data_IF_876211814909
#
_entry.id   IF_876211814909
#
_cell.length_a   1.000
_cell.length_b   1.000
_cell.length_c   1.000
_cell.angle_alpha   90.00
_cell.angle_beta   90.00
_cell.angle_gamma   90.00
#
_symmetry.space_group_name_H-M   'P 1'
#
loop_
_entity.id
_entity.type
_entity.pdbx_description
1 polymer ?
#
# COMPACT_ATOMS: atom_id res chain seq x y z
N UNK A 1 -1.66 -10.75 2.16
CA UNK A 1 -0.59 -10.07 2.19
C UNK A 1 -0.71 -9.54 3.58
N UNK A 2 0.59 -9.56 4.51
CA UNK A 2 -0.07 -9.00 5.37
C UNK A 2 1.53 -8.58 6.01
N UNK A 3 1.10 -7.15 6.99
CA UNK A 3 2.62 -6.07 6.67
C UNK A 3 2.03 -4.71 8.02
N UNK A 4 2.98 -4.75 8.41
CA UNK A 4 2.87 -3.81 9.65
C UNK A 4 3.62 -2.68 9.02
N UNK A 5 2.88 -0.83 9.44
CA UNK A 5 3.30 -0.01 8.69
C UNK A 5 2.94 0.89 9.96
N UNK A 6 3.77 2.27 10.05
CA UNK A 6 3.72 3.49 11.66
C UNK A 6 3.65 4.59 10.44
N UNK A 7 2.90 5.62 10.63
CA UNK A 7 2.48 6.36 9.89
C UNK A 7 1.74 7.63 11.10
N UNK A 8 3.20 8.45 11.38
CA UNK A 8 3.40 9.92 12.32
C UNK A 8 3.69 10.43 12.05
N UNK A 9 3.21 12.23 12.58
CA UNK A 9 3.54 13.75 12.09
C UNK A 9 2.14 14.28 11.44
N UNK A 10 2.89 15.63 11.38
CA UNK A 10 2.02 16.43 11.02
C UNK A 10 2.47 16.65 9.24
N UNK A 11 0.27 16.72 9.45
CA UNK A 11 0.30 16.28 7.61
C UNK A 11 1.08 15.13 7.02
N UNK A 12 0.71 14.31 7.77
CA UNK A 12 0.68 12.93 7.30
C UNK A 12 -0.04 12.49 5.86
N UNK A 13 0.52 12.13 5.01
CA UNK A 13 -0.37 11.43 3.91
C UNK A 13 -0.97 10.39 3.59
N UNK A 14 -1.11 9.61 2.89
CA UNK A 14 -1.42 8.34 2.08
C UNK A 14 -0.46 6.96 2.26
N UNK A 15 -0.88 6.14 2.31
CA UNK A 15 -0.11 5.14 1.96
C UNK A 15 -1.42 3.68 1.70
N UNK A 16 -0.92 3.20 0.17
CA UNK A 16 -2.09 2.40 -0.90
C UNK A 16 -1.12 1.08 -0.82
N UNK A 17 -1.96 -0.25 -0.95
CA UNK A 17 -1.17 -1.00 -1.67
C UNK A 17 -1.98 -1.39 -2.55
N UNK A 18 -1.13 -1.46 -3.99
CA UNK A 18 -1.88 -1.93 -5.28
C UNK A 18 -1.39 -3.32 -5.51
N UNK A 19 -2.36 -3.94 -6.63
CA UNK A 19 -1.88 -5.24 -7.47
C UNK A 19 -1.94 -4.90 -8.68
N UNK A 20 -0.60 -4.96 -8.99
CA UNK A 20 -0.42 -5.00 -10.72
C UNK A 20 -0.34 -6.47 -11.02
N UNK A 21 -1.70 -6.87 -12.11
CA UNK A 21 -1.42 -8.32 -12.84
C UNK A 21 -1.02 -8.04 -14.41
N UNK A 22 0.17 -8.69 -15.09
CA UNK A 22 0.42 -8.60 -16.04
C UNK A 22 -0.63 -9.20 -16.85
N UNK A 23 -0.93 -8.48 -18.45
CA UNK A 23 -1.82 -8.88 -19.34
C UNK A 23 -1.07 -8.93 -19.98
N UNK A 24 -1.65 -9.36 -21.56
CA UNK A 24 -0.85 -10.05 -22.96
C UNK A 24 -0.74 -8.57 -23.40
N UNK A 25 0.30 -8.26 -24.44
CA UNK A 25 -0.02 -7.45 -24.53
C UNK A 25 -0.71 -6.77 -26.09
N UNK A 26 -0.94 -6.02 -26.46
CA UNK A 26 -0.86 -4.53 -26.08
C UNK A 26 -1.20 -3.90 -24.75
N UNK A 27 -2.18 -4.47 -24.34
CA UNK A 27 -2.78 -4.22 -23.07
C UNK A 27 -1.83 -3.97 -21.89
N UNK A 28 -2.19 -2.64 -21.20
CA UNK A 28 -1.60 -2.47 -20.03
C UNK A 28 -2.16 -3.17 -18.53
N UNK A 29 -1.05 -3.56 -18.07
CA UNK A 29 -1.07 -4.42 -16.28
C UNK A 29 -2.51 -3.97 -15.82
N UNK A 30 -3.46 -4.84 -15.34
CA UNK A 30 -4.51 -4.29 -14.67
C UNK A 30 -3.68 -4.01 -13.37
N UNK A 31 -4.36 -2.58 -12.55
CA UNK A 31 -3.88 -2.29 -12.06
C UNK A 31 -5.18 -2.68 -10.76
N UNK A 32 -5.28 -2.91 -9.54
CA UNK A 32 -6.29 -2.74 -8.48
C UNK A 32 -6.14 -2.49 -7.00
N UNK A 33 -6.58 -1.50 -6.69
CA UNK A 33 -6.06 -0.82 -5.39
C UNK A 33 -6.50 -1.70 -4.58
N UNK A 34 -5.74 -2.40 -3.56
CA UNK A 34 -6.36 -3.22 -2.48
C UNK A 34 -6.64 -2.88 -0.89
N UNK A 35 -5.73 -2.29 -0.70
CA UNK A 35 -5.80 -1.26 0.44
C UNK A 35 -5.19 0.45 0.82
N UNK A 36 -5.93 0.79 1.39
CA UNK A 36 -5.38 2.29 1.74
C UNK A 36 -5.49 2.34 3.29
N UNK A 37 -4.84 3.38 3.45
CA UNK A 37 -4.51 4.16 4.62
C UNK A 37 -4.20 5.84 5.07
N UNK A 38 -5.24 6.50 4.76
CA UNK A 38 -4.89 7.94 5.15
C UNK A 38 -4.40 8.96 6.93
N UNK A 39 -3.75 9.62 6.63
CA UNK A 39 -3.55 10.83 7.75
C UNK A 39 -2.64 10.02 8.72
N UNK A 40 -2.59 10.56 9.60
CA UNK A 40 -1.51 10.07 11.50
C UNK A 40 -2.83 8.73 11.94
N UNK A 41 -1.50 8.28 12.26
CA UNK A 41 -2.31 6.76 12.71
C UNK A 41 -2.32 6.70 14.34
N UNK A 42 -1.45 7.55 14.59
CA UNK A 42 -0.63 7.81 16.00
C UNK A 42 0.76 7.38 15.64
N UNK A 43 1.43 7.20 17.18
CA UNK A 43 3.00 7.29 17.20
C UNK A 43 2.93 5.48 17.75
N UNK A 44 2.68 4.68 16.84
CA UNK A 44 2.69 2.69 17.05
C UNK A 44 2.40 2.73 15.90
N UNK A 45 3.21 1.06 16.00
CA UNK A 45 2.79 0.47 14.51
C UNK A 45 1.78 -0.77 14.48
N UNK A 46 0.90 -0.37 13.16
CA UNK A 46 -0.28 -1.14 12.65
C UNK A 46 -0.27 -1.69 12.22
N UNK A 47 -1.25 -3.39 12.16
CA UNK A 47 -1.11 -4.32 11.52
C UNK A 47 -2.23 -4.34 10.38
N UNK A 48 -1.44 -4.49 9.13
CA UNK A 48 -2.31 -5.07 8.39
C UNK A 48 -2.95 -6.35 7.58
N UNK A 49 -3.91 -6.51 7.17
CA UNK A 49 -3.96 -7.84 6.30
C UNK A 49 -5.02 -8.00 5.35
N UNK A 50 -4.43 -8.03 4.20
CA UNK A 50 -5.16 -7.68 3.13
C UNK A 50 -5.57 -8.90 2.66
N UNK A 51 -6.63 -9.36 1.69
CA UNK A 51 -7.12 -10.53 1.00
C UNK A 51 -6.77 -9.96 -0.51
N UNK A 52 -6.14 -10.81 -1.17
CA UNK A 52 -5.59 -10.89 -2.63
C UNK A 52 -7.02 -11.54 -3.15
N UNK A 53 -7.34 -11.04 -4.20
CA UNK A 53 -8.17 -11.44 -5.40
C UNK A 53 -7.79 -12.14 -6.21
N UNK A 54 -8.58 -13.59 -6.63
CA UNK A 54 -8.09 -14.33 -7.59
C UNK A 54 -6.90 -13.82 -8.33
N UNK A 55 -5.85 -14.18 -8.08
CA UNK A 55 -4.35 -13.39 -9.33
C UNK A 55 -4.59 -14.93 -9.96
N UNK A 56 -4.67 -15.08 -11.40
CA UNK A 56 -4.45 -16.10 -12.62
C UNK A 56 -3.15 -16.10 -13.03
N UNK A 57 -2.61 -14.82 -13.36
CA UNK A 57 -1.41 -14.75 -13.84
C UNK A 57 0.24 -14.08 -13.06
N UNK A 58 0.99 -13.79 -13.46
CA UNK A 58 1.87 -13.05 -12.50
C UNK A 58 1.43 -11.57 -12.64
N UNK A 59 1.53 -11.33 -11.16
CA UNK A 59 1.33 -9.73 -10.29
C UNK A 59 2.45 -9.88 -9.59
N UNK A 60 2.65 -8.03 -9.80
CA UNK A 60 3.41 -7.32 -8.51
C UNK A 60 2.38 -6.83 -7.54
N UNK A 61 2.97 -6.61 -6.19
CA UNK A 61 2.48 -5.74 -5.00
C UNK A 61 3.54 -4.44 -4.93
N UNK A 62 2.75 -3.08 -5.26
CA UNK A 62 3.12 -2.09 -5.41
C UNK A 62 2.30 -1.26 -4.12
N UNK A 63 3.82 -1.03 -2.71
CA UNK A 63 3.15 0.08 -1.93
C UNK A 63 3.05 1.39 -2.46
N UNK A 64 2.30 2.84 -2.40
CA UNK A 64 2.35 3.44 -3.02
C UNK A 64 1.95 4.83 -1.81
N UNK A 65 3.59 5.56 -1.22
CA UNK A 65 2.81 6.23 -0.10
C UNK A 65 3.10 8.03 -0.68
N UNK A 66 2.11 8.48 -0.62
CA UNK A 66 1.80 10.04 -1.34
C UNK A 66 2.36 10.99 -0.40
N UNK A 67 3.12 11.96 -0.03
CA UNK A 67 3.46 12.86 1.01
C UNK A 67 2.41 13.89 0.77
N UNK A 68 1.61 14.50 1.85
CA UNK A 68 1.05 15.59 2.57
C UNK A 68 1.66 16.66 2.81
N UNK A 69 1.43 17.71 3.14
CA UNK A 69 1.33 18.86 3.75
C UNK A 69 1.91 18.95 5.28
N UNK A 70 2.97 18.60 5.23
CA UNK A 70 3.85 18.35 6.80
C UNK A 70 5.04 17.74 7.39
N UNK A 71 5.32 17.82 8.31
CA UNK A 71 6.35 17.18 8.80
C UNK A 71 6.23 15.85 9.36
N UNK A 72 5.91 14.50 8.56
CA UNK A 72 5.80 13.28 8.82
C UNK A 72 6.41 12.37 8.20
N UNK A 73 6.12 11.33 8.61
CA UNK A 73 7.01 9.61 7.80
C UNK A 73 5.78 8.66 7.82
N UNK A 74 6.20 8.20 7.02
CA UNK A 74 5.27 6.24 6.70
C UNK A 74 6.55 5.68 6.58
N UNK A 75 6.53 4.48 7.06
CA UNK A 75 7.32 3.69 7.43
C UNK A 75 6.23 1.93 7.19
N UNK A 76 6.85 1.12 6.61
CA UNK A 76 6.38 -0.37 6.27
C UNK A 76 7.64 -1.31 6.68
N UNK A 77 7.21 -2.75 7.62
CA UNK A 77 7.68 -3.55 8.01
C UNK A 77 7.48 -5.06 7.93
N UNK A 78 7.63 -6.42 7.69
CA UNK A 78 7.31 -7.80 8.22
C UNK A 78 6.53 -7.51 7.08
N UNK A 79 6.81 -7.42 6.10
CA UNK A 79 5.89 -7.59 4.39
C UNK A 79 5.79 -9.69 4.39
N UNK A 80 4.58 -10.33 4.23
CA UNK A 80 4.22 -11.65 4.66
C UNK A 80 3.07 -12.34 3.72
#
# INVERSE_FOLDING_TARGET
VRFFFHKFGNGVGELRLYSLESVQPPYNNKEVELWRSYGNKGDTWWKAAVNLPNMTKSYQLQFVARRGVGNSDIAIDDIT
#
